data_IF_948451670731
#
_entry.id   IF_948451670731
#
_cell.length_a   1.000
_cell.length_b   1.000
_cell.length_c   1.000
_cell.angle_alpha   90.00
_cell.angle_beta   90.00
_cell.angle_gamma   90.00
#
_symmetry.space_group_name_H-M   'P 1'
#
loop_
_entity.id
_entity.type
_entity.pdbx_description
1 polymer ?
#
# COMPACT_ATOMS: atom_id res chain seq x y z
N UNK A 1 10.51 15.56 -49.17
CA UNK A 1 11.36 15.18 -50.02
C UNK A 1 12.58 14.99 -49.37
N UNK A 2 13.10 13.96 -49.49
CA UNK A 2 14.51 12.96 -49.48
C UNK A 2 14.18 11.40 -48.80
N UNK A 3 14.78 11.51 -49.77
CA UNK A 3 14.65 9.22 -49.50
C UNK A 3 16.01 8.81 -49.70
N UNK A 4 16.55 7.78 -48.78
CA UNK A 4 17.64 7.22 -48.66
C UNK A 4 17.03 5.66 -48.45
N UNK A 5 17.68 5.24 -50.36
CA UNK A 5 17.77 3.62 -50.47
C UNK A 5 19.06 3.52 -49.35
N UNK A 6 19.38 2.30 -49.05
CA UNK A 6 19.12 0.92 -49.19
C UNK A 6 20.37 0.27 -49.54
N UNK A 7 20.35 -0.73 -48.79
CA UNK A 7 21.18 -2.03 -48.85
C UNK A 7 21.09 -3.61 -47.54
N UNK A 8 20.61 -4.11 -48.74
CA UNK A 8 20.01 -5.50 -47.86
C UNK A 8 21.24 -6.46 -47.66
N UNK A 9 20.86 -7.14 -46.83
CA UNK A 9 21.20 -8.77 -46.34
C UNK A 9 20.30 -9.54 -46.26
N UNK A 10 19.91 -10.70 -47.37
CA UNK A 10 19.25 -11.55 -47.29
C UNK A 10 19.81 -12.89 -46.74
N UNK A 11 19.61 -13.69 -46.15
CA UNK A 11 17.85 -14.28 -46.08
C UNK A 11 18.19 -15.47 -44.83
N UNK A 12 16.83 -15.72 -43.68
CA UNK A 12 16.39 -17.46 -43.94
C UNK A 12 15.26 -16.77 -43.44
N UNK A 13 14.30 -17.38 -44.98
CA UNK A 13 12.78 -17.19 -44.75
C UNK A 13 12.72 -18.93 -43.87
N UNK A 14 11.39 -18.88 -43.46
CA UNK A 14 10.00 -19.94 -43.48
C UNK A 14 9.23 -19.57 -43.61
N UNK A 15 8.86 -19.94 -43.99
CA UNK A 15 7.23 -19.86 -45.45
C UNK A 15 5.84 -20.15 -44.09
N UNK A 16 4.82 -18.93 -44.37
CA UNK A 16 3.80 -18.54 -43.53
C UNK A 16 3.24 -19.78 -43.41
N UNK A 17 2.21 -20.19 -42.51
CA UNK A 17 1.14 -21.50 -42.04
C UNK A 17 0.03 -19.75 -41.48
N UNK A 18 -0.68 -19.69 -42.31
CA UNK A 18 -2.31 -18.70 -42.23
C UNK A 18 -3.20 -20.17 -42.08
N UNK A 19 -3.89 -19.61 -41.08
CA UNK A 19 -4.99 -20.16 -40.20
C UNK A 19 -5.76 -19.55 -39.28
N UNK A 20 -6.82 -19.05 -39.40
CA UNK A 20 -7.86 -18.18 -38.56
C UNK A 20 -8.18 -19.10 -37.32
N UNK A 21 -7.59 -18.58 -35.84
CA UNK A 21 -8.68 -18.66 -35.06
C UNK A 21 -8.45 -17.81 -34.30
N UNK A 22 -10.03 -17.82 -34.04
CA UNK A 22 -10.43 -16.44 -33.39
C UNK A 22 -9.93 -15.76 -32.18
N UNK A 23 -9.68 -14.45 -32.03
CA UNK A 23 -9.04 -13.74 -31.09
C UNK A 23 -10.63 -13.94 -29.54
N UNK A 24 -10.39 -14.61 -29.08
CA UNK A 24 -10.98 -14.92 -27.52
C UNK A 24 -11.00 -14.66 -26.29
N UNK A 25 -10.90 -13.60 -25.54
CA UNK A 25 -11.17 -13.67 -24.56
C UNK A 25 -10.34 -14.54 -22.96
N UNK A 26 -9.65 -13.21 -22.86
CA UNK A 26 -9.04 -13.54 -21.23
C UNK A 26 -10.08 -13.36 -20.26
N UNK A 27 -10.86 -14.45 -19.82
CA UNK A 27 -11.60 -14.77 -18.77
C UNK A 27 -11.24 -16.11 -17.58
N UNK A 28 -10.37 -15.94 -16.63
CA UNK A 28 -10.46 -16.58 -15.34
C UNK A 28 -9.22 -16.58 -14.57
N UNK A 29 -9.39 -16.43 -13.14
CA UNK A 29 -8.88 -15.97 -11.57
C UNK A 29 -7.92 -14.71 -12.08
N UNK A 30 -8.58 -14.23 -11.26
CA UNK A 30 -7.82 -13.70 -9.77
C UNK A 30 -7.65 -13.97 -9.15
N UNK A 31 -6.76 -15.03 -9.02
CA UNK A 31 -6.60 -16.04 -7.17
C UNK A 31 -6.73 -14.38 -6.18
N UNK A 32 -7.95 -13.88 -5.59
CA UNK A 32 -7.92 -13.48 -4.17
C UNK A 32 -7.67 -14.65 -3.14
N UNK A 33 -6.50 -13.83 -2.42
CA UNK A 33 -6.00 -15.06 -1.09
C UNK A 33 -5.34 -16.31 -1.91
N UNK A 34 -4.51 -16.30 -0.75
CA UNK A 34 -3.97 -17.54 0.05
C UNK A 34 -3.75 -16.69 1.37
N UNK A 35 -4.64 -17.19 2.61
CA UNK A 35 -6.03 -17.77 3.21
C UNK A 35 -5.58 -17.90 4.68
N UNK A 36 -7.02 -18.54 5.34
CA UNK A 36 -7.56 -19.23 5.19
C UNK A 36 -9.07 -18.75 5.46
N UNK A 37 -10.44 -18.61 5.00
CA UNK A 37 -11.88 -18.37 5.45
C UNK A 37 -12.24 -17.53 5.32
N UNK A 38 -13.43 -17.62 4.34
CA UNK A 38 -14.46 -16.97 3.78
C UNK A 38 -14.18 -16.19 2.80
N UNK A 39 -14.40 -15.66 1.39
CA UNK A 39 -14.82 -15.30 0.60
C UNK A 39 -16.17 -14.69 1.08
N UNK A 40 -16.45 -13.94 1.86
CA UNK A 40 -17.45 -13.73 2.41
C UNK A 40 -17.96 -13.07 1.34
N UNK A 41 -19.82 -13.26 0.29
CA UNK A 41 -20.02 -12.30 -0.23
C UNK A 41 -20.58 -11.25 0.05
N UNK A 42 -19.50 -10.03 -0.32
CA UNK A 42 -20.30 -9.01 0.29
C UNK A 42 -21.54 -7.83 0.02
N UNK A 43 -22.38 -7.26 0.66
CA UNK A 43 -23.23 -6.71 0.16
C UNK A 43 -23.49 -5.22 0.76
N UNK A 44 -23.96 -4.27 0.58
CA UNK A 44 -24.50 -2.85 0.47
C UNK A 44 -24.66 -3.01 2.04
N UNK A 45 -25.20 -3.85 2.82
CA UNK A 45 -25.51 -3.84 4.23
C UNK A 45 -24.43 -4.82 5.00
N UNK A 46 -23.59 -5.27 4.38
CA UNK A 46 -22.58 -6.29 5.04
C UNK A 46 -21.06 -6.57 3.93
N UNK A 47 -20.57 -5.32 4.40
CA UNK A 47 -18.91 -5.15 3.52
C UNK A 47 -17.78 -5.22 4.92
N UNK A 48 -16.50 -5.68 4.88
CA UNK A 48 -15.74 -5.09 6.06
C UNK A 48 -15.46 -3.91 6.16
N UNK A 49 -14.72 -4.03 7.51
CA UNK A 49 -14.37 -2.98 8.35
C UNK A 49 -13.16 -2.46 7.20
N UNK A 50 -12.20 -2.41 6.29
CA UNK A 50 -11.53 -2.44 5.72
C UNK A 50 -11.91 -1.89 4.14
N UNK A 51 -13.07 -1.98 4.00
CA UNK A 51 -14.23 -1.09 2.95
C UNK A 51 -14.75 0.18 3.32
N UNK A 52 -14.62 1.05 2.68
CA UNK A 52 -15.16 2.51 3.06
C UNK A 52 -15.57 2.87 1.36
N UNK A 53 -17.20 3.00 1.84
CA UNK A 53 -18.09 3.36 0.52
C UNK A 53 -17.93 4.96 0.62
N UNK A 54 -17.77 5.46 -0.23
CA UNK A 54 -17.76 6.83 -0.55
C UNK A 54 -18.32 7.83 -1.79
N UNK A 55 -19.99 6.52 -1.78
CA UNK A 55 -21.13 7.02 -2.11
C UNK A 55 -20.81 6.38 -3.68
N UNK A 56 -22.29 6.33 -4.15
CA UNK A 56 -22.99 5.28 -5.25
C UNK A 56 -22.28 3.70 -5.46
N UNK A 57 -21.38 3.02 -6.19
CA UNK A 57 -21.22 1.90 -6.10
C UNK A 57 -19.13 2.35 -5.74
N UNK A 58 -18.64 3.19 -5.39
CA UNK A 58 -17.83 3.48 -5.10
C UNK A 58 -17.11 3.39 -3.89
N UNK A 59 -15.88 2.32 -3.64
CA UNK A 59 -15.23 1.95 -2.21
C UNK A 59 -14.00 2.11 -2.73
N UNK A 60 -13.53 2.76 -1.22
CA UNK A 60 -11.85 2.38 -0.71
C UNK A 60 -12.04 1.17 -0.10
N UNK A 61 -10.61 0.27 -0.66
CA UNK A 61 -10.12 -1.18 -0.07
C UNK A 61 -8.87 -0.83 0.52
N UNK A 62 -8.46 -1.08 1.49
CA UNK A 62 -6.83 -1.46 1.31
C UNK A 62 -6.81 -3.10 1.67
N UNK A 63 -5.82 -3.54 0.71
CA UNK A 63 -5.52 -5.03 0.34
C UNK A 63 -4.15 -5.33 0.25
N UNK A 64 -3.58 -6.64 0.95
CA UNK A 64 -1.91 -7.24 0.76
C UNK A 64 -2.17 -7.95 -0.27
N UNK A 65 -0.88 -7.97 -1.34
CA UNK A 65 -1.07 -8.83 -2.00
C UNK A 65 0.69 -9.07 -2.67
N UNK A 66 0.74 -10.29 -2.64
CA UNK A 66 2.41 -10.18 -2.95
C UNK A 66 3.51 -9.25 -2.00
N UNK A 67 2.96 -9.27 -0.97
CA UNK A 67 4.35 -8.31 -0.27
C UNK A 67 3.57 -6.88 -0.09
N UNK A 68 2.91 -6.61 -0.75
CA UNK A 68 2.73 -5.39 -1.53
C UNK A 68 1.38 -4.72 -0.87
N UNK A 69 1.09 -3.77 -0.01
CA UNK A 69 -0.07 -3.06 0.72
C UNK A 69 -0.57 -2.25 -0.63
N UNK A 70 -1.45 -2.05 -0.82
CA UNK A 70 -2.65 -1.03 -1.66
C UNK A 70 -3.63 -0.31 -1.19
N UNK A 71 -3.98 0.56 -1.78
CA UNK A 71 -5.25 1.37 -1.50
C UNK A 71 -5.86 1.44 -3.17
N UNK A 72 -7.37 0.55 -2.66
CA UNK A 72 -7.93 0.46 -4.26
C UNK A 72 -9.33 1.73 -3.61
N UNK A 73 -9.45 2.67 -5.25
CA UNK A 73 -10.52 3.38 -4.97
C UNK A 73 -10.93 2.80 -6.22
N UNK A 74 -12.01 2.31 -5.89
CA UNK A 74 -12.70 1.29 -7.18
C UNK A 74 -14.05 1.08 -7.22
N UNK A 75 -14.94 1.52 -8.52
CA UNK A 75 -16.38 1.30 -9.14
C UNK A 75 -16.61 -0.56 -8.76
N UNK A 76 -17.40 -0.61 -7.92
CA UNK A 76 -18.08 -2.15 -7.90
C UNK A 76 -19.49 -2.57 -8.43
N UNK A 77 -20.00 -3.63 -9.12
CA UNK A 77 -21.26 -4.00 -9.49
C UNK A 77 -21.93 -4.91 -8.31
N UNK A 78 -22.89 -5.26 -8.33
CA UNK A 78 -23.76 -5.71 -7.71
C UNK A 78 -24.08 -6.47 -8.98
N UNK A 79 -24.46 -8.17 -8.29
CA UNK A 79 -25.24 -8.91 -8.93
C UNK A 79 -26.66 -9.09 -8.65
N UNK A 80 -27.22 -9.90 -9.17
CA UNK A 80 -28.48 -10.10 -9.20
C UNK A 80 -29.00 -10.95 -7.53
N UNK A 81 -28.21 -11.64 -7.10
CA UNK A 81 -28.10 -11.74 -5.64
C UNK A 81 -27.45 -10.42 -4.40
N UNK A 82 -27.42 -9.32 -5.04
CA UNK A 82 -26.73 -8.25 -4.19
C UNK A 82 -25.24 -8.11 -3.54
N UNK A 83 -24.25 -9.31 -4.16
CA UNK A 83 -23.58 -9.54 -4.13
C UNK A 83 -22.06 -8.57 -4.77
N UNK A 84 -21.63 -7.28 -4.18
CA UNK A 84 -20.45 -6.42 -4.24
C UNK A 84 -19.59 -7.15 -5.53
N UNK A 85 -19.24 -7.25 -6.53
CA UNK A 85 -18.02 -7.06 -7.40
C UNK A 85 -17.15 -6.17 -7.65
N UNK A 86 -15.63 -6.05 -7.75
CA UNK A 86 -14.64 -5.36 -7.96
C UNK A 86 -15.04 -5.12 -9.68
N UNK A 87 -15.34 -3.91 -10.38
CA UNK A 87 -15.18 -3.61 -11.34
C UNK A 87 -13.87 -2.93 -12.10
N UNK A 88 -13.59 -3.11 -13.63
CA UNK A 88 -12.26 -2.77 -14.04
C UNK A 88 -11.99 -1.27 -13.94
N UNK A 89 -13.24 -0.36 -13.31
CA UNK A 89 -13.09 0.71 -13.07
C UNK A 89 -12.72 1.54 -12.13
N UNK A 90 -11.59 1.71 -11.84
CA UNK A 90 -10.96 1.99 -10.50
C UNK A 90 -8.88 2.26 -10.42
N UNK A 91 -8.97 2.55 -9.74
CA UNK A 91 -6.94 2.81 -9.81
C UNK A 91 -6.82 2.19 -8.42
N UNK A 92 -5.78 1.51 -8.46
CA UNK A 92 -4.57 0.71 -6.90
C UNK A 92 -3.63 1.64 -7.14
N UNK A 93 -3.06 2.14 -5.79
CA UNK A 93 -2.79 3.43 -5.54
C UNK A 93 -1.68 2.68 -4.30
N UNK A 94 -0.33 2.98 -4.76
CA UNK A 94 0.68 2.20 -3.25
C UNK A 94 0.84 3.35 -2.41
N UNK A 95 0.83 2.79 -1.21
CA UNK A 95 0.52 4.02 0.33
C UNK A 95 1.13 5.13 0.05
N UNK A 96 2.54 5.75 -0.49
CA UNK A 96 3.05 6.78 -0.69
C UNK A 96 2.33 7.48 -1.75
N UNK A 97 1.63 6.92 -3.04
CA UNK A 97 0.77 7.49 -3.94
C UNK A 97 -0.46 7.97 -3.47
N UNK A 98 -1.18 7.37 -2.11
CA UNK A 98 -2.29 7.90 -1.42
C UNK A 98 -2.19 8.83 -0.68
N UNK A 99 -1.28 8.67 0.00
CA UNK A 99 -0.80 10.10 0.58
C UNK A 99 -0.73 11.18 0.25
N UNK A 100 0.10 11.24 -0.94
CA UNK A 100 0.21 12.62 -1.84
C UNK A 100 -1.20 12.73 -2.62
N UNK A 101 -2.03 11.74 -3.33
CA UNK A 101 -3.07 12.32 -3.72
C UNK A 101 -4.28 13.18 -2.89
N UNK A 102 -4.18 12.26 -1.45
CA UNK A 102 -4.78 12.85 -0.82
C UNK A 102 -4.53 14.77 -0.22
N UNK A 103 -3.06 15.09 0.23
CA UNK A 103 -2.36 16.42 0.21
C UNK A 103 -3.00 17.50 -1.12
N UNK A 104 -2.81 16.77 -2.15
CA UNK A 104 -2.99 17.14 -3.36
C UNK A 104 -4.55 17.71 -3.72
N UNK A 105 -5.36 16.61 -3.30
CA UNK A 105 -7.02 16.77 -2.93
C UNK A 105 -7.56 17.57 -2.44
N UNK A 106 -6.74 18.11 -1.23
CA UNK A 106 -7.74 19.17 0.11
C UNK A 106 -6.98 20.00 -0.55
N UNK A 107 -6.55 20.52 -1.58
CA UNK A 107 -6.05 21.88 -2.23
C UNK A 107 -6.65 22.11 -3.56
N UNK A 108 -7.23 20.98 -3.65
CA UNK A 108 -7.69 21.03 -5.46
C UNK A 108 -9.17 21.50 -5.41
N UNK A 109 -9.70 22.76 -6.20
CA UNK A 109 -10.97 23.17 -6.53
C UNK A 109 -11.08 22.69 -7.90
N UNK A 110 -12.47 22.08 -7.74
CA UNK A 110 -12.41 21.21 -9.51
C UNK A 110 -13.27 22.21 -10.04
N UNK A 111 -13.88 23.14 -9.35
CA UNK A 111 -13.95 24.79 -10.26
C UNK A 111 -13.82 25.96 -10.14
N UNK A 112 -12.79 25.89 -9.94
CA UNK A 112 -11.87 27.25 -9.63
C UNK A 112 -10.65 26.87 -11.21
N UNK A 113 -10.13 26.05 -10.87
CA UNK A 113 -8.72 25.28 -11.70
C UNK A 113 -9.16 25.00 -13.50
N UNK A 114 -9.47 26.16 -14.18
CA UNK A 114 -10.56 25.30 -15.44
C UNK A 114 -9.47 24.32 -16.23
N UNK A 115 -7.73 23.80 -15.96
CA UNK A 115 -7.12 23.39 -16.76
C UNK A 115 -5.88 22.46 -16.06
N UNK A 116 -6.29 22.06 -15.27
CA UNK A 116 -5.31 21.18 -14.07
C UNK A 116 -5.67 20.06 -14.03
N UNK A 117 -5.27 19.19 -14.88
CA UNK A 117 -4.12 17.86 -14.99
C UNK A 117 -2.98 17.80 -14.19
N UNK A 118 -2.96 17.10 -12.78
CA UNK A 118 -1.48 17.13 -12.15
C UNK A 118 -1.11 15.66 -11.89
N UNK A 119 0.43 15.21 -11.85
CA UNK A 119 1.01 14.32 -11.97
C UNK A 119 1.12 13.59 -10.73
N UNK A 120 0.82 13.14 -9.57
CA UNK A 120 1.30 12.24 -8.73
C UNK A 120 2.41 11.58 -8.46
N UNK A 121 3.35 11.43 -7.87
CA UNK A 121 4.77 10.66 -8.02
C UNK A 121 5.24 9.74 -9.34
N UNK A 122 4.76 10.42 -10.43
CA UNK A 122 4.65 10.23 -11.91
C UNK A 122 4.00 8.66 -12.24
N UNK A 123 2.97 7.77 -11.33
CA UNK A 123 2.09 6.75 -11.24
C UNK A 123 0.95 7.17 -11.49
N UNK A 124 0.78 8.52 -11.25
CA UNK A 124 -0.94 8.73 -11.54
C UNK A 124 -1.22 10.19 -11.34
N UNK A 125 -2.17 10.16 -12.67
CA UNK A 125 -2.56 11.54 -12.97
C UNK A 125 -4.60 11.48 -12.79
N UNK A 126 -4.10 12.65 -12.10
CA UNK A 126 -5.54 13.63 -11.55
C UNK A 126 -6.08 14.50 -12.50
N UNK A 127 -7.23 14.19 -13.58
CA UNK A 127 -7.86 15.63 -14.13
C UNK A 127 -9.11 16.06 -13.65
N UNK A 128 -9.62 17.12 -14.43
CA UNK A 128 -10.96 17.33 -14.36
C UNK A 128 -11.71 16.56 -15.57
N UNK A 129 -13.16 16.24 -15.14
CA UNK A 129 -13.86 15.78 -16.34
C UNK A 129 -15.58 15.84 -16.22
N UNK A 130 -15.89 16.65 -17.26
CA UNK A 130 -16.85 16.94 -17.69
C UNK A 130 -17.83 16.65 -18.82
N UNK A 131 -18.87 16.01 -18.27
CA UNK A 131 -20.08 15.48 -19.19
C UNK A 131 -21.24 16.51 -18.74
N UNK A 132 -21.49 16.74 -20.54
CA UNK A 132 -23.13 17.73 -20.18
C UNK A 132 -22.85 18.77 -18.94
N UNK A 133 -23.29 18.54 -17.57
CA UNK A 133 -23.40 18.83 -16.71
C UNK A 133 -23.18 18.84 -15.31
N UNK A 134 -22.17 17.84 -15.33
CA UNK A 134 -21.62 17.56 -14.35
C UNK A 134 -20.26 17.47 -14.45
N UNK A 135 -19.43 18.12 -13.25
CA UNK A 135 -18.33 18.18 -12.95
C UNK A 135 -17.77 17.29 -12.55
N UNK A 136 -16.67 16.29 -12.19
CA UNK A 136 -15.73 14.94 -11.95
C UNK A 136 -14.75 15.36 -11.83
N UNK A 137 -13.85 14.49 -10.80
CA UNK A 137 -12.17 14.39 -11.06
C UNK A 137 -11.99 13.32 -11.37
N UNK A 138 -11.29 12.83 -12.44
CA UNK A 138 -10.80 11.50 -12.82
C UNK A 138 -9.28 11.41 -12.16
N UNK A 139 -9.24 10.14 -11.77
CA UNK A 139 -8.07 9.49 -11.45
C UNK A 139 -7.73 8.22 -11.90
N UNK A 140 -6.46 8.44 -12.83
CA UNK A 140 -6.36 7.54 -13.80
C UNK A 140 -4.82 6.85 -13.71
N UNK A 141 -4.42 5.45 -13.54
CA UNK A 141 -2.82 5.61 -13.91
C UNK A 141 -1.87 6.18 -15.09
N UNK A 142 -0.78 6.05 -14.74
CA UNK A 142 0.06 6.39 -15.68
C UNK A 142 1.43 5.64 -15.45
N UNK A 143 2.17 5.38 -16.76
CA UNK A 143 3.68 4.52 -16.80
C UNK A 143 4.58 5.90 -17.28
N UNK A 144 5.73 5.99 -17.16
CA UNK A 144 6.77 6.57 -17.85
C UNK A 144 7.12 5.26 -18.52
N UNK A 145 7.16 5.84 -19.94
CA UNK A 145 8.08 5.04 -21.18
C UNK A 145 9.61 5.19 -21.00
N UNK A 146 10.23 4.04 -21.67
CA UNK A 146 11.45 4.94 -21.83
C UNK A 146 12.09 5.69 -22.63
N UNK A 147 11.34 6.26 -23.47
CA UNK A 147 11.32 7.59 -24.53
C UNK A 147 11.20 8.71 -23.60
N UNK A 148 10.28 8.50 -22.28
CA UNK A 148 10.17 9.20 -21.31
C UNK A 148 8.21 9.99 -21.37
N UNK A 149 7.92 9.49 -22.39
CA UNK A 149 6.62 9.72 -22.74
C UNK A 149 6.00 9.24 -21.35
N UNK A 150 4.46 9.87 -21.07
CA UNK A 150 3.57 9.01 -20.19
C UNK A 150 2.65 7.93 -21.33
N UNK A 151 1.95 7.05 -20.88
CA UNK A 151 0.99 6.76 -21.23
C UNK A 151 -0.08 6.03 -20.14
N UNK A 152 -1.21 5.85 -20.63
CA UNK A 152 -1.99 6.37 -19.56
C UNK A 152 -2.89 4.51 -19.61
N UNK A 153 -3.33 3.94 -18.16
CA UNK A 153 -3.68 2.59 -18.18
C UNK A 153 -4.85 2.83 -18.53
N UNK A 154 -6.02 1.79 -18.93
CA UNK A 154 -7.38 2.01 -19.11
C UNK A 154 -7.84 2.28 -18.17
N UNK A 155 -7.67 1.45 -17.10
CA UNK A 155 -8.75 1.72 -15.99
C UNK A 155 -8.01 2.88 -14.99
N UNK A 156 -9.97 3.85 -15.19
CA UNK A 156 -10.10 5.13 -14.44
C UNK A 156 -11.12 4.96 -13.45
N UNK A 157 -11.00 5.87 -12.19
CA UNK A 157 -12.31 6.47 -12.01
C UNK A 157 -12.43 7.81 -11.50
N UNK A 158 -13.67 8.27 -11.86
CA UNK A 158 -14.29 9.16 -11.77
C UNK A 158 -15.31 9.72 -10.46
N UNK A 159 -14.64 10.63 -9.88
CA UNK A 159 -15.63 11.00 -8.81
C UNK A 159 -15.98 12.37 -8.81
N UNK A 160 -17.52 12.25 -8.36
CA UNK A 160 -18.03 13.41 -8.09
C UNK A 160 -17.49 14.51 -7.37
N UNK A 161 -18.27 15.50 -6.58
CA UNK A 161 -18.27 16.25 -5.56
C UNK A 161 -18.37 15.74 -4.17
N UNK A 162 -19.18 14.80 -4.34
CA UNK A 162 -19.91 14.13 -2.69
C UNK A 162 -18.66 13.14 -2.95
N UNK A 163 -18.08 12.33 -3.63
CA UNK A 163 -17.66 11.47 -3.55
C UNK A 163 -15.86 11.81 -3.27
N UNK A 164 -15.41 12.72 -3.95
CA UNK A 164 -14.59 13.84 -3.02
C UNK A 164 -14.35 14.08 -1.85
N UNK A 165 -15.35 14.64 -1.11
CA UNK A 165 -15.84 15.09 0.57
C UNK A 165 -15.63 13.49 1.26
N UNK A 166 -16.45 12.38 0.51
CA UNK A 166 -16.65 11.31 1.50
C UNK A 166 -14.66 10.50 1.34
N UNK A 167 -14.13 10.52 0.08
CA UNK A 167 -12.54 10.54 0.28
C UNK A 167 -11.95 10.91 1.18
N UNK A 168 -11.86 12.55 0.99
CA UNK A 168 -11.42 13.19 2.25
C UNK A 168 -11.39 12.86 3.48
N UNK A 169 -12.63 12.37 3.63
CA UNK A 169 -13.48 12.06 5.47
C UNK A 169 -13.20 10.88 5.74
N UNK A 170 -12.81 10.27 5.35
CA UNK A 170 -12.31 8.61 5.01
C UNK A 170 -10.76 8.85 5.32
N UNK A 171 -10.12 9.60 4.87
CA UNK A 171 -8.58 9.33 4.99
C UNK A 171 -7.73 8.79 6.09
N UNK A 172 -8.40 9.39 7.36
CA UNK A 172 -7.26 8.94 8.54
C UNK A 172 -7.50 7.12 8.66
N UNK A 173 -9.23 6.77 8.53
CA UNK A 173 -9.49 5.81 8.74
C UNK A 173 -8.81 4.86 7.77
N UNK A 174 -8.27 5.01 6.20
CA UNK A 174 -7.83 4.53 5.45
C UNK A 174 -6.03 4.26 5.73
N UNK A 175 -5.97 5.61 6.68
CA UNK A 175 -4.39 5.63 6.68
C UNK A 175 -4.30 4.76 7.64
N UNK A 176 -4.79 4.57 8.81
CA UNK A 176 -4.84 3.76 9.65
C UNK A 176 -4.97 2.37 9.42
N UNK A 177 -5.93 2.01 8.22
CA UNK A 177 -5.73 0.35 7.53
C UNK A 177 -4.51 0.22 6.98
N UNK A 178 -4.07 1.37 5.92
CA UNK A 178 -3.20 1.05 5.42
C UNK A 178 -1.14 0.50 6.21
N UNK A 179 -1.38 1.30 7.58
CA UNK A 179 -0.39 1.44 8.67
C UNK A 179 -0.39 -0.13 9.71
N UNK A 180 -1.63 -0.22 9.80
CA UNK A 180 -1.83 -1.71 9.93
C UNK A 180 -1.24 -2.94 8.93
N UNK A 181 -2.26 -2.90 8.04
CA UNK A 181 -1.35 -3.41 7.09
C UNK A 181 -0.01 -3.68 6.63
N UNK A 182 0.32 -3.07 6.39
CA UNK A 182 2.30 -2.73 6.25
C UNK A 182 2.56 -3.55 7.98
N UNK A 183 2.73 -3.09 8.78
CA UNK A 183 3.38 -3.64 9.66
C UNK A 183 2.18 -5.21 10.33
N UNK A 184 1.17 -6.07 9.85
CA UNK A 184 1.27 -7.05 10.17
C UNK A 184 1.03 -8.25 9.17
N UNK A 185 0.49 -7.57 7.91
CA UNK A 185 0.25 -8.71 6.51
C UNK A 185 1.52 -8.53 5.61
N UNK A 186 2.40 -7.07 5.61
CA UNK A 186 3.74 -6.67 4.97
C UNK A 186 5.11 -7.72 5.38
N UNK A 187 4.92 -7.02 6.74
CA UNK A 187 5.69 -7.79 7.59
C UNK A 187 6.15 -9.53 7.89
N UNK A 188 5.15 -9.61 8.23
CA UNK A 188 5.05 -11.02 8.61
C UNK A 188 5.48 -11.82 7.36
N UNK A 189 4.63 -11.52 6.15
CA UNK A 189 4.72 -12.22 4.32
C UNK A 189 6.67 -12.43 4.29
N UNK A 190 7.33 -11.15 5.02
CA UNK A 190 8.41 -10.60 4.78
C UNK A 190 9.28 -12.14 5.79
N UNK A 191 8.64 -11.96 7.05
CA UNK A 191 9.49 -12.36 8.19
C UNK A 191 9.27 -14.36 7.97
N UNK A 192 7.52 -14.90 7.61
CA UNK A 192 7.63 -15.87 7.04
C UNK A 192 8.34 -16.73 6.52
N UNK A 193 8.82 -15.97 4.92
CA UNK A 193 9.30 -16.39 4.12
C UNK A 193 10.83 -16.52 4.32
N UNK A 194 11.57 -15.38 5.32
CA UNK A 194 12.78 -15.75 6.18
C UNK A 194 13.17 -17.08 6.59
N UNK A 195 11.85 -17.21 7.70
CA UNK A 195 11.92 -18.24 8.79
C UNK A 195 11.55 -19.69 8.34
N UNK A 196 11.30 -19.44 7.30
CA UNK A 196 11.02 -20.85 6.22
C UNK A 196 12.30 -21.59 5.09
N UNK A 197 13.20 -20.28 5.48
CA UNK A 197 15.11 -20.79 5.32
C UNK A 197 16.03 -20.85 6.31
N UNK A 198 14.48 -20.95 7.62
CA UNK A 198 15.87 -22.60 8.34
C UNK A 198 15.60 -23.29 8.70
N UNK A 199 17.36 -24.09 8.96
CA UNK A 199 17.39 -25.70 8.66
C UNK A 199 16.57 -26.45 9.46
N UNK A 200 15.29 -27.46 9.62
CA UNK A 200 14.82 -27.84 10.32
C UNK A 200 15.51 -28.17 11.72
N UNK A 201 14.90 -28.22 12.44
CA UNK A 201 15.26 -27.82 14.32
C UNK A 201 14.19 -29.78 14.70
N UNK A 202 15.01 -30.63 14.93
CA UNK A 202 14.68 -31.73 15.80
C UNK A 202 13.32 -31.49 16.63
N UNK A 203 12.19 -31.55 16.61
CA UNK A 203 11.16 -30.98 17.40
C UNK A 203 11.10 -31.35 19.07
N UNK A 204 11.42 -30.78 20.04
CA UNK A 204 11.25 -31.06 21.20
C UNK A 204 10.23 -29.78 22.23
N UNK A 205 9.05 -30.69 22.29
CA UNK A 205 7.91 -29.74 22.88
C UNK A 205 9.04 -28.96 23.68
N UNK A 206 8.43 -27.46 23.04
CA UNK A 206 8.32 -26.14 23.74
C UNK A 206 6.78 -26.05 23.25
N UNK A 207 6.31 -25.14 24.27
CA UNK A 207 4.77 -24.57 24.92
C UNK A 207 5.24 -23.44 24.00
N UNK A 208 5.02 -23.44 23.12
CA UNK A 208 5.03 -22.43 22.07
C UNK A 208 4.19 -20.65 22.29
N UNK A 209 2.72 -21.44 23.07
CA UNK A 209 1.95 -20.26 23.62
C UNK A 209 2.44 -20.09 24.97
N UNK A 210 3.77 -20.39 25.34
CA UNK A 210 3.80 -18.88 26.41
C UNK A 210 4.16 -17.89 26.44
N UNK A 211 3.10 -16.98 27.16
CA UNK A 211 3.31 -15.60 26.43
C UNK A 211 4.50 -14.80 27.02
N UNK A 212 5.54 -15.01 27.71
CA UNK A 212 6.93 -14.66 28.00
C UNK A 212 7.64 -14.90 26.51
N UNK A 213 7.45 -16.05 25.76
CA UNK A 213 7.86 -15.68 24.68
C UNK A 213 7.12 -15.04 23.54
N UNK A 214 6.14 -15.21 23.48
CA UNK A 214 5.67 -13.92 22.59
C UNK A 214 5.79 -12.71 22.84
N UNK A 215 6.15 -12.21 23.84
CA UNK A 215 6.76 -11.02 24.22
C UNK A 215 7.72 -10.53 24.03
N UNK A 216 8.81 -11.49 24.36
CA UNK A 216 10.01 -11.38 23.90
C UNK A 216 10.73 -11.43 22.26
N UNK A 217 9.65 -12.13 21.35
CA UNK A 217 9.96 -11.83 20.01
C UNK A 217 9.45 -10.47 19.58
N UNK A 218 7.98 -9.74 20.22
CA UNK A 218 7.38 -8.50 20.33
C UNK A 218 8.26 -7.63 20.62
N UNK A 219 9.40 -7.57 21.91
CA UNK A 219 10.03 -6.92 22.17
C UNK A 219 11.43 -6.72 21.50
N UNK A 220 11.81 -7.85 20.78
CA UNK A 220 13.21 -7.93 19.57
C UNK A 220 12.44 -6.92 18.09
N UNK A 221 11.38 -7.19 18.04
CA UNK A 221 10.22 -6.32 16.65
C UNK A 221 10.36 -5.20 17.06
N UNK A 222 10.23 -4.61 18.21
CA UNK A 222 10.34 -3.32 18.22
C UNK A 222 11.46 -2.59 18.57
N UNK A 223 12.71 -3.29 19.12
CA UNK A 223 13.86 -2.95 18.73
C UNK A 223 14.54 -2.87 17.28
N UNK A 224 13.89 -3.61 16.50
CA UNK A 224 14.71 -3.35 15.16
C UNK A 224 13.42 -2.39 14.47
N UNK A 225 12.54 -2.71 14.41
CA UNK A 225 11.26 -1.22 13.65
C UNK A 225 11.77 0.27 14.02
N UNK A 226 11.93 0.64 15.33
CA UNK A 226 12.21 1.34 15.94
C UNK A 226 13.07 2.63 15.45
N UNK A 227 14.62 2.17 15.59
CA UNK A 227 15.34 2.52 14.42
C UNK A 227 15.22 2.97 12.86
N UNK A 228 14.35 1.86 12.33
CA UNK A 228 14.68 1.96 10.89
C UNK A 228 13.31 2.89 10.51
N UNK A 229 12.54 3.76 11.36
CA UNK A 229 11.60 4.40 11.50
C UNK A 229 12.00 5.35 11.99
N UNK A 230 12.71 5.42 13.11
CA UNK A 230 13.53 6.63 13.15
C UNK A 230 14.90 7.08 12.36
N UNK A 231 15.59 6.39 11.30
CA UNK A 231 16.37 6.82 10.73
C UNK A 231 16.03 7.56 9.54
N UNK A 232 14.44 6.99 8.75
CA UNK A 232 13.71 7.47 7.91
C UNK A 232 13.28 9.03 8.30
N UNK A 233 13.32 9.25 9.58
CA UNK A 233 12.30 10.91 10.16
C UNK A 233 14.10 12.02 10.19
N UNK A 234 13.92 12.92 9.02
CA UNK A 234 14.81 14.12 9.34
C UNK A 234 13.90 15.03 8.80
N UNK A 235 14.06 15.65 9.99
CA UNK A 235 13.40 17.11 10.51
C UNK A 235 12.03 17.13 11.19
N UNK A 236 12.06 18.63 11.88
CA UNK A 236 11.13 19.24 13.37
C UNK A 236 9.61 19.05 13.30
N UNK A 237 9.22 19.09 14.30
CA UNK A 237 7.58 19.47 15.03
C UNK A 237 6.81 18.43 14.84
N UNK A 238 5.75 18.20 16.07
CA UNK A 238 4.81 17.19 16.10
C UNK A 238 3.81 16.99 14.48
N UNK A 239 3.68 17.82 14.20
CA UNK A 239 2.61 17.87 13.21
C UNK A 239 3.29 17.66 11.82
N UNK A 240 4.91 17.45 11.50
CA UNK A 240 5.72 17.08 10.81
C UNK A 240 6.26 15.91 11.13
N UNK A 241 5.59 14.57 12.06
CA UNK A 241 5.90 13.60 12.48
C UNK A 241 4.77 12.47 11.76
N UNK A 242 3.31 13.19 11.98
CA UNK A 242 2.39 12.15 10.93
C UNK A 242 2.79 12.03 9.48
N UNK A 243 3.79 13.55 8.60
CA UNK A 243 4.02 13.23 7.12
C UNK A 243 4.93 12.68 7.23
N UNK A 244 6.17 12.79 7.65
CA UNK A 244 7.40 12.08 7.92
C UNK A 244 7.52 10.85 8.31
N UNK A 245 6.93 10.43 9.58
CA UNK A 245 6.66 9.04 9.65
C UNK A 245 5.65 8.18 9.03
N UNK A 246 4.65 8.86 8.05
CA UNK A 246 3.88 7.77 7.30
C UNK A 246 4.87 7.76 5.91
N UNK A 247 5.63 8.75 5.74
CA UNK A 247 6.58 8.29 4.82
C UNK A 247 7.92 7.37 4.82
N UNK A 248 8.33 7.65 6.40
CA UNK A 248 9.03 6.54 6.46
C UNK A 248 8.68 5.40 6.63
N UNK A 249 7.83 5.14 6.63
CA UNK A 249 7.05 3.40 6.87
C UNK A 249 7.19 3.18 5.44
N UNK A 250 6.44 4.14 4.25
CA UNK A 250 6.46 3.34 3.02
C UNK A 250 8.08 2.98 2.48
N UNK A 251 9.19 3.71 2.79
CA UNK A 251 10.79 3.42 2.23
C UNK A 251 11.35 2.42 3.49
N UNK A 252 10.82 1.85 4.38
CA UNK A 252 11.52 0.91 4.93
C UNK A 252 11.72 -0.60 3.72
N UNK A 253 12.82 -1.34 3.75
CA UNK A 253 13.39 -2.16 3.48
C UNK A 253 12.99 -3.16 4.38
N UNK A 254 11.14 -3.20 3.95
CA UNK A 254 10.68 -4.78 4.88
C UNK A 254 11.48 -6.05 4.40
N UNK A 255 12.54 -6.42 3.49
CA UNK A 255 12.86 -7.75 3.14
C UNK A 255 14.67 -7.56 3.77
N UNK A 256 14.85 -6.97 4.02
CA UNK A 256 16.24 -6.18 5.35
C UNK A 256 15.66 -6.12 6.53
N UNK A 257 14.47 -5.20 7.02
CA UNK A 257 14.18 -5.71 8.17
C UNK A 257 13.91 -7.12 8.63
N UNK A 258 13.16 -7.75 7.77
CA UNK A 258 12.88 -9.36 7.98
C UNK A 258 14.20 -10.08 8.16
N UNK A 259 15.23 -9.94 7.55
CA UNK A 259 16.20 -10.54 7.76
C UNK A 259 16.85 -10.52 8.75
N UNK A 260 17.15 -9.24 9.36
CA UNK A 260 17.71 -8.96 10.56
C UNK A 260 16.68 -9.74 11.71
N UNK A 261 15.59 -9.22 11.89
CA UNK A 261 14.46 -10.41 12.85
C UNK A 261 14.87 -11.83 13.03
N UNK A 262 15.24 -12.19 11.88
CA UNK A 262 14.98 -13.68 11.77
C UNK A 262 16.42 -14.13 11.91
N UNK A 263 17.64 -13.54 11.71
CA UNK A 263 18.37 -13.46 12.39
C UNK A 263 19.04 -13.23 14.33
N UNK A 264 18.69 -12.49 14.13
CA UNK A 264 18.67 -11.92 15.72
C UNK A 264 17.69 -12.97 16.35
N UNK A 265 16.57 -13.54 15.88
CA UNK A 265 15.85 -15.05 16.82
C UNK A 265 16.07 -16.37 16.07
N UNK A 266 16.82 -16.51 15.69
CA UNK A 266 17.27 -18.03 14.90
C UNK A 266 17.41 -19.24 15.89
N UNK A 267 18.05 -18.48 17.18
CA UNK A 267 18.01 -19.39 17.88
C UNK A 267 16.91 -19.76 19.33
N UNK A 268 16.20 -18.87 19.34
CA UNK A 268 15.26 -19.01 20.03
C UNK A 268 14.25 -19.99 19.47
N UNK A 269 13.29 -20.69 20.35
CA UNK A 269 12.82 -22.41 20.48
C UNK A 269 11.39 -21.81 19.16
N UNK A 270 10.93 -20.25 19.66
CA UNK A 270 9.97 -20.21 19.41
C UNK A 270 9.57 -19.53 17.96
N UNK A 271 11.07 -19.23 17.37
CA UNK A 271 10.92 -18.42 15.78
C UNK A 271 10.40 -19.08 15.04
N UNK A 272 10.56 -20.34 14.66
CA UNK A 272 9.89 -21.52 13.86
C UNK A 272 8.39 -21.85 14.24
N UNK A 273 7.66 -20.82 15.22
CA UNK A 273 6.35 -21.59 15.63
C UNK A 273 5.34 -20.37 15.39
N UNK A 274 6.19 -19.26 15.04
CA UNK A 274 5.90 -17.82 14.22
C UNK A 274 4.81 -18.24 13.64
N UNK A 275 3.58 -17.66 13.78
CA UNK A 275 2.14 -18.49 12.79
C UNK A 275 1.54 -16.60 12.33
N UNK A 276 0.79 -16.51 11.12
CA UNK A 276 0.71 -15.13 10.79
C UNK A 276 -0.23 -14.82 12.33
N UNK A 277 -0.94 -15.58 12.49
CA UNK A 277 -1.76 -14.92 13.68
C UNK A 277 -0.93 -14.02 14.73
N UNK A 278 0.69 -14.39 14.97
CA UNK A 278 1.32 -13.65 15.91
C UNK A 278 1.23 -11.99 15.83
N UNK A 279 1.11 -12.06 14.13
CA UNK A 279 1.31 -10.36 14.03
C UNK A 279 -0.36 -9.22 14.34
N UNK A 280 -1.02 -10.04 14.08
CA UNK A 280 -2.55 -9.79 14.83
C UNK A 280 -2.72 -9.78 15.84
N UNK A 281 -1.79 -10.36 17.00
CA UNK A 281 -1.47 -9.68 18.38
C UNK A 281 -0.94 -8.81 18.78
N UNK A 282 -0.07 -8.06 17.94
CA UNK A 282 0.56 -7.03 17.52
C UNK A 282 -0.32 -5.93 17.89
N UNK A 283 -0.20 -5.20 19.38
CA UNK A 283 -0.95 -3.66 19.51
C UNK A 283 0.14 -2.61 18.68
N UNK A 284 -0.48 -2.69 17.54
CA UNK A 284 -0.02 -1.41 16.37
C UNK A 284 -0.06 -0.39 16.80
N UNK A 285 -0.79 0.25 17.53
CA UNK A 285 -1.50 1.06 18.23
C UNK A 285 -0.23 2.05 19.27
N UNK A 286 0.57 0.78 19.56
CA UNK A 286 1.87 0.76 21.00
C UNK A 286 2.44 1.05 20.07
N UNK A 287 2.83 0.18 18.82
CA UNK A 287 4.44 0.41 18.10
C UNK A 287 4.01 1.82 17.51
N UNK A 288 3.30 2.17 17.41
CA UNK A 288 3.17 3.85 17.03
C UNK A 288 3.31 5.12 18.00
N UNK A 289 2.72 4.64 18.57
CA UNK A 289 2.99 5.69 20.47
C UNK A 289 3.87 5.19 20.54
N UNK A 290 5.02 4.32 20.59
CA UNK A 290 6.04 4.28 21.23
C UNK A 290 7.54 5.13 19.94
N UNK A 291 6.85 4.76 18.79
CA UNK A 291 7.60 5.85 18.12
C UNK A 291 7.45 7.14 18.46
N UNK A 292 6.67 7.71 18.27
CA UNK A 292 5.80 9.17 18.54
C UNK A 292 6.50 9.78 19.64
N UNK A 293 6.41 8.81 20.88
CA UNK A 293 6.91 9.12 21.88
C UNK A 293 8.20 9.29 22.13
N UNK A 294 9.24 8.44 21.45
CA UNK A 294 10.47 8.38 20.85
C UNK A 294 10.88 9.88 20.35
N UNK A 295 10.25 10.07 19.16
CA UNK A 295 10.41 11.69 18.37
C UNK A 295 10.31 12.53 19.05
N UNK A 296 9.05 12.40 20.01
CA UNK A 296 8.90 13.94 20.83
C UNK A 296 9.48 13.95 21.86
N UNK A 297 10.33 12.95 22.49
CA UNK A 297 10.96 13.36 23.31
C UNK A 297 12.30 13.71 23.42
N UNK A 298 12.83 12.83 22.15
CA UNK A 298 14.58 13.33 21.77
C UNK A 298 14.58 14.59 21.28
N UNK A 299 13.30 15.65 20.96
CA UNK A 299 13.57 16.63 20.47
C UNK A 299 13.43 17.31 21.80
N UNK A 300 12.21 17.16 22.85
CA UNK A 300 12.23 17.60 23.89
C UNK A 300 13.02 18.07 24.42
N UNK A 301 14.78 17.54 24.22
CA UNK A 301 16.34 17.06 24.95
C UNK A 301 16.60 18.92 24.83
N UNK A 302 16.11 19.31 23.03
CA UNK A 302 16.91 19.54 22.71
C UNK A 302 16.52 21.54 22.60
N UNK A 303 15.36 21.51 23.97
CA UNK A 303 15.00 22.39 24.24
C UNK A 303 15.14 22.94 25.62
N UNK A 304 16.24 22.45 26.31
CA UNK A 304 16.83 23.19 27.74
C UNK A 304 17.52 24.37 27.24
N UNK A 305 16.89 25.14 27.95
CA UNK A 305 17.85 26.72 27.91
C UNK A 305 19.13 26.37 28.78
N UNK A 306 20.41 26.83 28.00
CA UNK A 306 21.62 26.23 28.98
C UNK A 306 21.46 27.38 30.10
N UNK A 307 21.26 26.79 31.15
CA UNK A 307 20.87 27.80 32.46
C UNK A 307 22.09 27.33 33.08
N UNK A 308 23.17 27.94 32.87
CA UNK A 308 24.79 27.78 33.52
C UNK A 308 25.53 28.77 32.41
N UNK A 309 26.25 29.72 33.12
CA UNK A 309 26.34 30.16 34.23
C UNK A 309 26.72 32.33 33.84
N UNK A 310 25.32 32.67 34.87
CA UNK A 310 25.78 34.06 35.30
C UNK A 310 26.40 34.40 36.54
N UNK A 311 27.74 33.97 36.92
CA UNK A 311 28.38 35.02 37.72
C UNK A 311 29.16 36.08 37.11
#
# INVERSE_FOLDING_TARGET
MFSCYGESSRKRKCVPLNNNVKKVCFNEKVDICATPSNSKEFTMANFPDHMFHIGEMIFISVNTFQKHTRVHIRVYAADDRGILHPTKSGVSLKPEVWSALHSKLSCFRPREDFESAFIIKKDVCVFKHSDKDNVSVGIQRIFQRKDSSFQFVPERVLLNGDNLDQLHDSYELVLKCVKNKLLTYTLSEYVMAEVDRLPEIDSFYYDVDSPHGLHELFESLYDIVLPEIHECMNVSKRDCFDVYFERALYNIDWQALAVDFVSLNKNRPYIKFFSDDMFDLMEIENVFKKVEDMYVNDYALDLLPSLEFLD
#
